data_IF_696156796357
#
_entry.id   IF_696156796357
#
_cell.length_a   1.000
_cell.length_b   1.000
_cell.length_c   1.000
_cell.angle_alpha   90.00
_cell.angle_beta   90.00
_cell.angle_gamma   90.00
#
_symmetry.space_group_name_H-M   'P 1'
#
loop_
_entity.id
_entity.type
_entity.pdbx_description
1 polymer ?
#
# COMPACT_ATOMS: atom_id res chain seq x y z
N UNK A 1 6.50 23.77 -7.80
CA UNK A 1 6.88 22.61 -7.32
C UNK A 1 6.27 21.79 -8.12
N UNK A 2 7.09 20.78 -8.96
CA UNK A 2 6.35 19.63 -9.83
C UNK A 2 5.73 18.88 -9.20
N UNK A 3 4.53 18.69 -9.22
CA UNK A 3 3.14 17.22 -9.23
C UNK A 3 3.79 15.93 -10.01
N UNK A 4 4.10 14.65 -9.67
CA UNK A 4 4.09 13.83 -10.24
C UNK A 4 3.60 12.69 -9.62
N UNK A 5 3.12 11.97 -11.03
CA UNK A 5 2.24 10.26 -10.49
C UNK A 5 2.97 9.64 -11.18
N UNK A 6 3.16 8.34 -10.73
CA UNK A 6 3.61 7.02 -10.96
C UNK A 6 2.39 6.13 -10.91
N UNK A 7 2.78 5.55 -11.87
CA UNK A 7 1.75 4.05 -11.74
C UNK A 7 2.80 2.49 -11.78
N UNK A 8 2.32 2.14 -10.31
CA UNK A 8 3.21 1.13 -10.22
C UNK A 8 2.21 -0.44 -10.22
N UNK A 9 0.88 -0.30 -10.24
CA UNK A 9 0.15 -1.26 -11.19
C UNK A 9 -1.16 -0.43 -11.57
N UNK A 10 -1.62 -1.01 -12.73
CA UNK A 10 -3.13 -0.29 -13.06
C UNK A 10 -4.02 -1.48 -13.63
N UNK A 11 -4.15 -3.02 -13.18
CA UNK A 11 -4.96 -3.46 -13.37
C UNK A 11 -6.19 -4.05 -12.53
N UNK A 12 -6.91 -4.41 -12.39
CA UNK A 12 -8.60 -4.53 -11.48
C UNK A 12 -8.45 -5.46 -11.59
N UNK A 13 -9.15 -6.33 -10.26
CA UNK A 13 -9.18 -7.77 -9.81
C UNK A 13 -7.90 -8.79 -9.38
N UNK A 14 -7.15 -8.66 -10.24
CA UNK A 14 -6.04 -9.70 -10.44
C UNK A 14 -4.96 -9.31 -11.25
N UNK A 15 -3.69 -9.94 -10.87
CA UNK A 15 -2.64 -9.33 -11.48
C UNK A 15 -2.50 -10.79 -12.95
N UNK A 16 -2.18 -9.39 -13.85
CA UNK A 16 -1.96 -10.18 -15.23
C UNK A 16 -0.76 -10.00 -16.01
N UNK A 17 0.12 -10.76 -15.48
CA UNK A 17 1.44 -10.63 -16.18
C UNK A 17 1.63 -11.58 -17.45
N UNK A 18 1.19 -11.15 -18.35
CA UNK A 18 0.93 -11.75 -19.57
C UNK A 18 1.64 -10.64 -20.88
N UNK A 19 1.94 -11.50 -22.25
CA UNK A 19 2.64 -10.99 -23.39
C UNK A 19 1.63 -9.98 -23.55
N UNK A 20 0.56 -9.91 -23.42
CA UNK A 20 -1.05 -9.46 -24.41
C UNK A 20 -1.12 -8.42 -23.20
N UNK A 21 -1.01 -7.91 -22.49
CA UNK A 21 -0.58 -7.14 -21.16
C UNK A 21 0.66 -6.34 -21.16
N UNK A 22 1.65 -6.78 -21.18
CA UNK A 22 2.79 -5.78 -20.63
C UNK A 22 3.83 -4.65 -20.80
N UNK A 23 2.39 -4.53 -22.08
CA UNK A 23 2.90 -2.94 -22.44
C UNK A 23 2.09 -1.94 -21.45
N UNK A 24 0.91 -2.45 -20.92
CA UNK A 24 0.80 -1.53 -19.63
C UNK A 24 1.23 -1.69 -17.75
N UNK A 25 1.82 -3.05 -18.17
CA UNK A 25 2.08 -4.08 -16.74
C UNK A 25 1.05 -4.77 -16.42
N UNK A 26 1.56 -5.66 -15.36
CA UNK A 26 1.01 -7.20 -15.10
C UNK A 26 0.34 -6.40 -13.43
N UNK A 27 1.20 -5.79 -12.76
CA UNK A 27 0.47 -5.17 -11.05
C UNK A 27 -0.86 -4.45 -11.24
N UNK A 28 -1.39 -5.04 -9.52
CA UNK A 28 -3.08 -4.48 -9.51
C UNK A 28 -2.34 -2.65 -8.93
N UNK A 29 -3.72 -2.19 -8.53
CA UNK A 29 -3.47 -1.37 -8.23
C UNK A 29 -2.29 -0.44 -7.26
N UNK A 30 -1.82 0.11 -7.33
CA UNK A 30 -0.57 0.85 -6.68
C UNK A 30 -0.12 2.17 -7.41
N UNK A 31 -0.20 3.22 -7.13
CA UNK A 31 0.24 4.76 -7.86
C UNK A 31 0.70 5.63 -6.41
N UNK A 32 2.14 6.20 -6.39
CA UNK A 32 2.65 6.86 -6.47
C UNK A 32 2.08 8.60 -6.84
N UNK A 33 1.98 9.45 -5.83
CA UNK A 33 1.49 10.71 -6.41
C UNK A 33 2.64 11.67 -5.40
N UNK A 34 3.74 12.31 -5.77
CA UNK A 34 4.69 13.37 -5.35
C UNK A 34 4.35 14.62 -5.83
N UNK A 35 3.77 15.12 -4.75
CA UNK A 35 3.91 16.64 -4.51
C UNK A 35 4.31 17.63 -3.19
N UNK A 36 5.02 19.14 -3.29
CA UNK A 36 4.79 19.88 -2.10
C UNK A 36 6.07 19.01 -0.86
N UNK A 37 7.04 17.77 -1.56
CA UNK A 37 7.60 17.24 -0.44
C UNK A 37 7.04 16.08 0.03
N UNK A 38 6.05 16.15 -0.25
CA UNK A 38 5.33 14.93 0.21
C UNK A 38 4.98 13.80 -0.36
N UNK A 39 4.67 12.51 0.05
CA UNK A 39 4.44 11.34 -0.71
C UNK A 39 3.01 10.89 -0.48
N UNK A 40 2.47 10.51 -1.29
CA UNK A 40 0.95 9.32 -1.17
C UNK A 40 1.24 8.16 -1.97
N UNK A 41 1.00 7.26 -1.31
CA UNK A 41 0.70 6.19 -2.39
C UNK A 41 -0.99 5.58 -2.17
N UNK A 42 -1.40 5.36 -3.35
CA UNK A 42 -2.75 5.29 -3.30
C UNK A 42 -2.85 4.15 -3.60
N UNK A 43 -3.46 2.97 -2.55
CA UNK A 43 -3.73 1.82 -2.85
C UNK A 43 -2.84 0.83 -2.98
N UNK A 44 -2.61 -0.83 -1.80
CA UNK A 44 -1.82 -1.38 -1.76
C UNK A 44 -1.77 -2.73 -2.79
N UNK A 45 -1.97 -2.68 -3.66
CA UNK A 45 -2.21 -3.98 -4.53
C UNK A 45 -0.37 -4.59 -5.12
N UNK A 46 -0.64 -5.70 -5.69
CA UNK A 46 0.75 -6.41 -5.81
C UNK A 46 1.91 -5.32 -6.58
N UNK A 47 1.29 -3.96 -7.36
CA UNK A 47 2.51 -2.58 -7.63
C UNK A 47 3.41 -2.50 -6.45
N UNK A 48 2.42 -2.58 -5.68
CA UNK A 48 3.47 -1.94 -3.92
C UNK A 48 4.59 -2.52 -4.07
N UNK A 49 4.63 -3.94 -4.27
CA UNK A 49 5.72 -4.36 -3.94
C UNK A 49 7.55 -3.79 -4.81
N UNK A 50 6.96 -3.43 -6.00
CA UNK A 50 8.09 -2.78 -6.59
C UNK A 50 8.21 -1.48 -6.67
N UNK A 51 7.14 -0.77 -5.88
CA UNK A 51 7.03 0.55 -5.27
C UNK A 51 8.45 0.75 -3.82
N UNK A 52 7.83 -0.54 -2.97
CA UNK A 52 8.53 -0.49 -1.99
C UNK A 52 10.40 -0.46 -2.32
N UNK A 53 10.90 -1.72 -2.81
CA UNK A 53 12.11 -1.54 -3.40
C UNK A 53 12.67 -0.23 -3.81
N UNK A 54 11.52 0.44 -4.83
CA UNK A 54 12.29 2.15 -5.03
C UNK A 54 12.40 3.43 -3.98
N UNK A 55 11.24 2.79 -3.12
CA UNK A 55 11.27 3.17 -1.91
C UNK A 55 12.83 3.55 -1.13
N UNK A 56 13.09 2.09 -0.77
CA UNK A 56 14.58 2.01 -0.19
C UNK A 56 15.60 2.43 -1.28
N UNK A 57 15.59 2.06 -2.52
CA UNK A 57 16.56 2.77 -2.88
C UNK A 57 16.71 4.79 -3.41
N UNK A 58 15.80 5.20 -2.56
CA UNK A 58 15.43 6.57 -2.77
C UNK A 58 15.82 6.87 -1.19
N UNK A 59 16.02 5.96 -0.31
CA UNK A 59 15.60 6.13 0.95
C UNK A 59 14.55 7.18 1.57
N UNK A 60 13.90 6.64 0.78
CA UNK A 60 12.15 7.56 1.24
C UNK A 60 11.88 7.01 2.30
N UNK A 61 11.98 7.72 3.27
CA UNK A 61 11.26 7.26 4.91
C UNK A 61 10.05 7.29 5.18
N UNK A 62 9.56 7.90 4.38
CA UNK A 62 8.28 8.61 5.17
C UNK A 62 7.14 8.61 3.66
N UNK A 63 5.57 7.84 3.82
CA UNK A 63 4.70 8.17 3.03
C UNK A 63 3.53 8.14 3.63
N UNK A 64 2.76 8.98 3.13
CA UNK A 64 0.95 8.37 3.38
C UNK A 64 0.54 7.48 2.47
N UNK A 65 -0.30 6.36 2.87
CA UNK A 65 -0.74 5.40 2.46
C UNK A 65 -2.21 5.66 2.45
N UNK A 66 -3.38 6.11 1.39
CA UNK A 66 -4.12 5.78 1.02
C UNK A 66 -5.30 5.12 0.53
N UNK A 67 -5.90 4.33 1.42
CA UNK A 67 -6.74 2.80 1.27
C UNK A 67 -8.21 3.70 0.17
N UNK A 68 -8.29 3.27 -1.08
CA UNK A 68 -9.76 3.58 -1.70
C UNK A 68 -10.57 2.57 -1.01
N UNK A 69 -10.41 1.47 -0.88
CA UNK A 69 -11.45 0.17 -0.32
C UNK A 69 -10.35 -0.82 0.16
N UNK A 70 -10.49 -2.17 0.82
CA UNK A 70 -10.12 -3.60 0.86
C UNK A 70 -10.41 -4.83 0.21
N UNK A 71 -10.75 -4.37 -0.66
CA UNK A 71 -10.57 -5.52 -2.30
C UNK A 71 -9.09 -6.22 -2.54
N UNK A 72 -8.86 -7.33 -2.60
CA UNK A 72 -8.07 -8.20 -2.65
C UNK A 72 -6.69 -7.27 -3.64
N UNK A 73 -7.16 -7.11 -4.51
CA UNK A 73 -6.47 -6.52 -5.56
C UNK A 73 -5.61 -4.75 -5.04
N UNK A 74 -6.38 -4.51 -4.19
CA UNK A 74 -5.87 -2.96 -3.84
C UNK A 74 -5.12 -3.16 -2.53
N UNK A 75 -4.98 -4.91 -1.80
CA UNK A 75 -4.25 -5.13 -0.56
C UNK A 75 -3.49 -5.81 -0.45
N UNK A 76 -3.40 -6.78 -1.77
CA UNK A 76 -2.32 -7.57 -1.82
C UNK A 76 -0.64 -7.79 -1.94
N UNK A 77 -0.40 -6.40 -2.46
CA UNK A 77 1.06 -6.19 -2.15
C UNK A 77 1.16 -5.70 -1.06
N UNK A 78 0.42 -5.34 0.41
CA UNK A 78 1.00 -4.75 1.50
C UNK A 78 1.75 -5.90 1.98
N UNK A 79 1.57 -7.02 2.33
CA UNK A 79 2.58 -8.04 3.07
C UNK A 79 4.06 -8.15 2.08
N UNK A 80 4.44 -7.41 1.13
CA UNK A 80 5.51 -7.16 0.30
C UNK A 80 6.07 -5.86 0.20
N UNK A 81 5.74 -4.96 1.14
CA UNK A 81 6.15 -3.81 1.11
C UNK A 81 7.06 -3.55 1.92
N UNK A 82 8.61 -4.43 1.63
CA UNK A 82 9.64 -4.21 2.09
C UNK A 82 10.12 -3.15 3.07
N UNK A 83 9.77 -1.53 2.73
CA UNK A 83 10.17 -0.66 3.57
C UNK A 83 9.45 -0.44 5.23
N UNK A 84 8.25 -1.32 5.19
CA UNK A 84 7.60 -1.78 6.28
C UNK A 84 8.65 -2.74 7.35
N UNK A 85 9.39 -3.48 7.08
CA UNK A 85 9.89 -4.44 7.56
C UNK A 85 11.81 -3.79 8.17
N UNK A 86 12.13 -2.61 7.75
CA UNK A 86 13.31 -1.59 8.46
C UNK A 86 12.69 -0.68 9.18
N UNK A 87 13.43 -1.05 10.32
CA UNK A 87 13.93 0.57 11.49
C UNK A 87 13.79 1.74 10.36
N UNK A 88 13.14 2.71 11.04
CA UNK A 88 13.91 4.40 10.41
C UNK A 88 13.06 4.56 9.26
N UNK A 89 11.64 4.00 8.52
CA UNK A 89 10.99 3.78 7.93
C UNK A 89 9.74 4.25 9.04
N UNK A 90 8.81 5.49 8.27
CA UNK A 90 7.73 5.55 8.57
C UNK A 90 6.20 5.81 7.71
N UNK A 91 5.28 5.17 7.81
CA UNK A 91 4.27 5.42 6.96
C UNK A 91 2.74 5.67 8.24
N UNK A 92 2.13 6.35 7.47
CA UNK A 92 0.44 6.88 7.41
C UNK A 92 -0.51 5.92 6.60
N UNK A 93 -0.89 5.16 7.61
CA UNK A 93 -2.29 3.71 6.55
C UNK A 93 -3.72 5.18 6.56
N UNK A 94 -3.73 5.48 5.71
CA UNK A 94 -5.51 6.20 6.40
C UNK A 94 -6.59 5.72 5.14
N UNK A 95 -7.97 4.61 5.74
CA UNK A 95 -8.58 4.45 5.32
C UNK A 95 -10.55 4.81 5.77
N UNK A 96 -10.87 5.06 4.73
CA UNK A 96 -12.52 6.27 5.13
C UNK A 96 -13.55 5.42 4.91
N UNK A 97 -13.27 3.91 4.65
CA UNK A 97 -14.36 3.17 4.02
C UNK A 97 -15.15 2.25 5.27
N UNK A 98 -14.12 1.73 5.76
CA UNK A 98 -14.41 0.60 7.06
C UNK A 98 -15.90 0.97 7.73
N UNK A 99 -16.33 0.14 8.25
CA UNK A 99 -17.40 0.63 9.54
C UNK A 99 -17.53 -0.51 10.26
N UNK A 100 -18.63 -1.07 11.48
CA UNK A 100 -18.43 -1.60 12.00
C UNK A 100 -17.99 -2.43 12.78
N UNK A 101 -17.08 -1.37 13.44
CA UNK A 101 -16.07 -1.37 14.29
C UNK A 101 -14.71 -2.35 13.95
N UNK A 102 -14.82 -2.20 12.64
CA UNK A 102 -13.19 -2.29 11.79
C UNK A 102 -12.15 -1.86 11.51
N UNK A 103 -10.75 -2.00 12.21
CA UNK A 103 -10.17 -0.98 11.24
C UNK A 103 -8.97 -0.96 10.64
N UNK A 104 -8.47 -0.70 9.57
CA UNK A 104 -7.14 -1.27 8.70
C UNK A 104 -6.64 -1.74 9.21
N UNK A 105 -6.02 -1.57 10.28
CA UNK A 105 -5.13 -2.39 10.98
C UNK A 105 -5.57 -3.98 11.18
N UNK A 106 -6.95 -3.94 11.10
CA UNK A 106 -7.50 -5.63 11.37
C UNK A 106 -8.21 -6.09 10.36
N UNK A 107 -7.99 -5.49 9.07
CA UNK A 107 -7.75 -6.05 7.57
C UNK A 107 -6.38 -6.50 7.18
N UNK A 108 -5.17 -5.75 7.47
CA UNK A 108 -3.57 -6.09 7.24
C UNK A 108 -3.68 -7.06 8.19
N UNK A 109 -3.44 -7.19 9.44
CA UNK A 109 -3.83 -8.32 10.68
C UNK A 109 -4.21 -9.73 9.78
N UNK A 110 -5.37 -9.50 9.83
CA UNK A 110 -6.22 -10.72 8.98
C UNK A 110 -5.66 -11.15 7.39
N UNK A 111 -4.95 -10.15 6.79
CA UNK A 111 -4.67 -10.96 5.61
C UNK A 111 -2.99 -11.37 6.15
N UNK A 112 -2.27 -11.09 7.18
CA UNK A 112 -0.92 -11.17 7.61
C UNK A 112 -1.20 -12.10 8.67
N UNK A 113 -2.04 -13.21 8.36
CA UNK A 113 -2.46 -14.35 9.60
C UNK A 113 -2.58 -15.43 8.95
N UNK A 114 -1.78 -16.89 9.87
CA UNK A 114 -1.69 -18.39 9.42
C UNK A 114 -3.10 -18.78 8.99
N UNK A 115 -3.28 -19.32 8.20
CA UNK A 115 -2.85 -20.17 6.93
C UNK A 115 -2.69 -18.98 5.64
N UNK A 116 -3.25 -17.86 5.97
CA UNK A 116 -2.81 -17.20 4.63
C UNK A 116 -1.71 -16.75 4.36
N UNK A 117 -0.64 -16.04 5.21
CA UNK A 117 0.44 -15.59 5.51
C UNK A 117 1.12 -16.51 6.25
N UNK A 118 2.40 -16.44 6.46
CA UNK A 118 3.27 -16.97 7.04
C UNK A 118 4.03 -15.65 8.38
N UNK A 119 3.45 -14.49 7.95
CA UNK A 119 4.20 -13.20 8.92
C UNK A 119 3.76 -12.46 9.17
N UNK A 120 3.13 -12.68 10.69
CA UNK A 120 2.23 -11.61 11.15
C UNK A 120 2.79 -10.31 10.79
N UNK A 121 1.58 -9.35 11.06
CA UNK A 121 2.03 -8.37 10.77
C UNK A 121 3.18 -7.14 12.05
N UNK A 122 3.13 -7.44 13.15
CA UNK A 122 3.97 -7.13 14.32
C UNK A 122 5.44 -7.39 13.87
N UNK A 123 5.55 -7.85 12.86
CA UNK A 123 7.02 -8.15 11.98
C UNK A 123 7.94 -7.19 11.68
N UNK A 124 6.94 -6.30 10.87
CA UNK A 124 6.86 -4.84 10.69
C UNK A 124 7.72 -4.14 11.54
N UNK A 125 9.15 -4.03 11.72
CA UNK A 125 9.65 -2.81 12.22
C UNK A 125 9.70 -1.30 11.89
N UNK A 126 8.90 -1.05 10.87
CA UNK A 126 8.59 0.30 10.51
C UNK A 126 7.52 1.18 11.82
N UNK A 127 7.65 2.39 11.80
CA UNK A 127 6.51 2.73 12.68
C UNK A 127 5.16 3.08 11.42
N UNK A 128 4.09 2.31 12.12
CA UNK A 128 3.04 2.20 11.31
C UNK A 128 2.10 3.25 11.96
N UNK A 129 1.47 3.80 11.40
CA UNK A 129 0.40 4.59 12.19
C UNK A 129 -0.64 4.67 11.37
N UNK A 130 -1.98 3.78 12.23
CA UNK A 130 -3.28 3.75 11.21
C UNK A 130 -4.40 4.62 11.93
N UNK A 131 -5.20 5.03 10.75
CA UNK A 131 -6.16 6.06 10.71
C UNK A 131 -7.39 5.86 10.16
N UNK A 132 -8.22 5.41 10.79
CA UNK A 132 -9.10 5.40 10.23
C UNK A 132 -10.63 6.43 10.41
N UNK A 133 -11.17 6.89 9.40
CA UNK A 133 -12.32 7.81 9.45
C UNK A 133 -13.25 7.43 8.74
N UNK A 134 -14.81 8.50 8.55
CA UNK A 134 -15.54 8.25 8.07
C UNK A 134 -15.15 9.36 6.73
N UNK A 135 -15.31 8.87 6.08
CA UNK A 135 -15.49 9.74 4.42
C UNK A 135 -16.51 10.89 4.74
N UNK A 136 -15.86 11.62 4.89
CA UNK A 136 -16.81 13.20 5.06
C UNK A 136 -16.70 13.66 6.42
N UNK A 137 -15.92 13.73 7.16
CA UNK A 137 -15.54 13.64 8.65
C UNK A 137 -14.45 15.06 8.28
N UNK A 138 -14.62 16.28 9.64
CA UNK A 138 -13.58 17.50 8.90
C UNK A 138 -12.81 17.36 10.40
#
# INVERSE_FOLDING_TARGET
MAFKVKFWGVRGSIACPGANHIQYGGNTSCIEVSCGGERLILDAGTGMRNLGHWLLRKNTKHATILMSHTHWDHISGFPFFAPAFHEGYSFDVMAGHLGNGLSIKDVFSGQMTHPFFPVPLEVMNAEMNYHDFKAGDS
#
